data_IF_576988821638
#
_entry.id   IF_576988821638
#
_cell.length_a   1.000
_cell.length_b   1.000
_cell.length_c   1.000
_cell.angle_alpha   90.00
_cell.angle_beta   90.00
_cell.angle_gamma   90.00
#
_symmetry.space_group_name_H-M   'P 1'
#
loop_
_entity.id
_entity.type
_entity.pdbx_description
1 polymer ?
#
# COMPACT_ATOMS: atom_id res chain seq x y z
N UNK A 1 -59.63 -73.22 41.97
CA UNK A 1 -61.12 -72.83 42.51
C UNK A 1 -60.92 -71.66 41.58
N UNK A 2 -61.71 -71.53 40.87
CA UNK A 2 -62.05 -70.23 39.87
C UNK A 2 -60.52 -69.65 39.38
N UNK A 3 -60.72 -69.78 37.87
CA UNK A 3 -60.21 -68.96 36.92
C UNK A 3 -60.67 -67.89 36.43
N UNK A 4 -59.77 -67.06 36.33
CA UNK A 4 -60.79 -65.31 35.53
C UNK A 4 -59.25 -64.63 34.71
N UNK A 5 -59.63 -65.02 33.56
CA UNK A 5 -58.59 -64.34 32.83
C UNK A 5 -58.91 -63.17 32.06
N UNK A 6 -58.14 -62.80 31.84
CA UNK A 6 -57.72 -61.18 31.25
C UNK A 6 -57.35 -61.23 29.78
N UNK A 7 -57.79 -60.02 28.95
CA UNK A 7 -57.56 -60.66 27.29
C UNK A 7 -56.44 -58.68 27.44
N UNK A 8 -55.44 -59.81 26.53
CA UNK A 8 -54.40 -58.68 25.70
C UNK A 8 -55.40 -57.88 24.50
N UNK A 9 -54.69 -56.36 24.85
CA UNK A 9 -55.49 -55.25 24.31
C UNK A 9 -53.67 -55.05 23.65
N UNK A 10 -53.34 -55.58 22.75
CA UNK A 10 -52.00 -55.34 21.86
C UNK A 10 -52.50 -54.24 20.82
N UNK A 11 -51.43 -53.51 20.65
CA UNK A 11 -51.05 -53.24 19.24
C UNK A 11 -51.24 -51.65 18.62
N UNK A 12 -51.68 -50.29 18.96
CA UNK A 12 -51.34 -49.88 17.88
C UNK A 12 -50.84 -48.27 18.23
N UNK A 13 -49.27 -48.57 18.93
CA UNK A 13 -48.97 -46.73 18.86
C UNK A 13 -47.01 -47.22 18.34
N UNK A 14 -46.74 -47.85 17.59
CA UNK A 14 -45.33 -48.00 16.75
C UNK A 14 -45.43 -47.35 15.38
N UNK A 15 -46.42 -46.71 14.86
CA UNK A 15 -46.36 -45.89 13.40
C UNK A 15 -45.86 -44.57 13.54
N UNK A 16 -46.09 -43.92 14.37
CA UNK A 16 -45.92 -42.19 14.33
C UNK A 16 -44.89 -41.64 14.56
N UNK A 17 -43.74 -42.71 15.01
CA UNK A 17 -42.41 -42.05 15.57
C UNK A 17 -41.46 -42.31 14.18
N UNK A 18 -42.01 -42.91 13.36
CA UNK A 18 -40.92 -42.88 12.07
C UNK A 18 -40.75 -41.98 11.30
N UNK A 19 -42.14 -40.96 10.87
CA UNK A 19 -41.81 -39.61 10.09
C UNK A 19 -41.33 -38.98 10.43
N UNK A 20 -41.16 -38.52 11.97
CA UNK A 20 -40.62 -37.27 12.37
C UNK A 20 -39.11 -36.87 11.70
N UNK A 21 -38.51 -37.89 11.98
CA UNK A 21 -36.74 -37.99 11.97
C UNK A 21 -36.02 -37.89 10.05
N UNK A 22 -37.27 -37.30 9.24
CA UNK A 22 -36.34 -37.17 7.65
C UNK A 22 -36.19 -35.53 7.56
N UNK A 23 -37.23 -34.67 8.34
CA UNK A 23 -36.95 -33.37 8.02
C UNK A 23 -35.75 -32.63 8.42
N UNK A 24 -34.74 -33.06 9.46
CA UNK A 24 -33.45 -32.43 9.87
C UNK A 24 -32.46 -32.57 9.23
N UNK A 25 -32.16 -32.29 7.90
CA UNK A 25 -31.38 -32.46 6.89
C UNK A 25 -31.26 -32.01 5.67
N UNK A 26 -31.58 -31.18 5.53
CA UNK A 26 -31.21 -29.63 5.21
C UNK A 26 -30.83 -28.02 5.68
N UNK A 27 -30.59 -28.02 6.48
CA UNK A 27 -29.82 -26.47 6.67
C UNK A 27 -28.96 -26.64 5.83
N UNK A 28 -29.10 -25.11 5.22
CA UNK A 28 -27.58 -24.73 4.43
C UNK A 28 -26.42 -24.65 5.50
N UNK A 29 -25.28 -25.69 5.26
CA UNK A 29 -24.31 -25.28 5.52
C UNK A 29 -23.77 -23.49 5.31
N UNK A 30 -23.97 -22.93 6.89
CA UNK A 30 -23.44 -21.67 7.15
C UNK A 30 -22.61 -21.16 6.72
N UNK A 31 -21.96 -20.68 5.42
CA UNK A 31 -20.67 -20.86 5.14
C UNK A 31 -19.69 -19.59 5.69
N UNK A 32 -19.17 -19.88 7.08
CA UNK A 32 -18.87 -18.93 7.95
C UNK A 32 -18.02 -17.94 6.60
N UNK A 33 -18.32 -16.76 7.03
CA UNK A 33 -17.98 -15.54 6.25
C UNK A 33 -16.84 -15.41 6.37
N UNK A 34 -15.29 -15.29 5.71
CA UNK A 34 -14.09 -15.41 5.63
C UNK A 34 -13.62 -13.71 6.01
N UNK A 35 -13.48 -13.27 7.34
CA UNK A 35 -12.97 -12.19 7.60
C UNK A 35 -11.43 -11.92 7.07
N UNK A 36 -11.01 -11.07 6.37
CA UNK A 36 -9.98 -10.87 5.95
C UNK A 36 -8.93 -9.61 6.65
N UNK A 37 -8.08 -9.52 6.99
CA UNK A 37 -7.27 -8.16 7.80
C UNK A 37 -6.44 -7.71 6.84
N UNK A 38 -7.02 -6.71 6.34
CA UNK A 38 -6.42 -5.62 5.56
C UNK A 38 -5.37 -4.10 6.71
N UNK A 39 -4.04 -4.04 6.12
CA UNK A 39 -3.27 -3.36 6.37
C UNK A 39 -3.03 -1.78 5.81
N UNK A 40 -3.01 -0.85 6.53
CA UNK A 40 -2.61 0.59 5.36
C UNK A 40 -1.78 1.03 6.61
N UNK A 41 -1.20 1.93 5.91
CA UNK A 41 -0.16 3.15 6.99
C UNK A 41 -0.71 4.15 7.22
N UNK A 42 -1.53 4.72 6.88
CA UNK A 42 -2.34 5.77 6.92
C UNK A 42 -3.56 5.68 7.39
N UNK A 43 -4.20 6.86 7.43
CA UNK A 43 -5.86 7.03 8.10
C UNK A 43 -7.09 6.80 7.14
N UNK A 44 -8.11 6.24 7.63
CA UNK A 44 -9.36 6.09 7.02
C UNK A 44 -9.78 7.18 5.81
N UNK A 45 -9.80 8.32 6.34
CA UNK A 45 -9.96 9.23 5.42
C UNK A 45 -8.74 10.17 4.16
N UNK A 46 -7.77 9.32 4.42
CA UNK A 46 -6.37 9.45 3.31
C UNK A 46 -7.08 8.98 1.79
N UNK A 47 -6.81 8.96 1.16
CA UNK A 47 -6.96 8.56 -0.31
C UNK A 47 -6.77 6.93 -0.59
N UNK A 48 -5.65 6.41 0.09
CA UNK A 48 -5.18 4.97 -0.40
C UNK A 48 -6.35 4.47 0.95
N UNK A 49 -6.59 5.05 1.77
CA UNK A 49 -7.41 4.74 3.22
C UNK A 49 -8.74 4.18 2.48
N UNK A 50 -9.16 5.12 1.98
CA UNK A 50 -10.59 5.48 1.21
C UNK A 50 -10.55 4.04 0.09
N UNK A 51 -9.56 4.23 -0.73
CA UNK A 51 -9.34 3.52 -2.05
C UNK A 51 -9.90 2.09 -1.39
N UNK A 52 -8.71 1.36 -0.32
CA UNK A 52 -8.64 0.03 0.39
C UNK A 52 -9.96 -0.03 1.23
N UNK A 53 -10.86 1.01 1.50
CA UNK A 53 -12.62 0.43 2.17
C UNK A 53 -13.35 0.57 0.83
N UNK A 54 -12.99 1.00 -0.49
CA UNK A 54 -13.99 0.91 -1.62
C UNK A 54 -13.49 -0.91 -2.10
N UNK A 55 -12.62 -0.97 -1.83
CA UNK A 55 -11.79 -1.93 -2.65
C UNK A 55 -12.86 -3.44 -1.16
N UNK A 56 -12.72 -2.59 -0.64
CA UNK A 56 -13.48 -3.58 0.53
C UNK A 56 -14.95 -3.92 0.25
N UNK A 57 -15.55 -3.10 0.62
CA UNK A 57 -16.95 -2.88 -0.11
C UNK A 57 -17.09 -3.84 -1.66
N UNK A 58 -16.72 -3.27 -2.21
CA UNK A 58 -17.27 -4.08 -3.61
C UNK A 58 -16.52 -5.60 -3.17
N UNK A 59 -15.46 -5.63 -3.40
CA UNK A 59 -15.75 -7.40 -2.68
C UNK A 59 -16.73 -8.48 -1.84
N UNK A 60 -16.99 -7.58 -0.63
CA UNK A 60 -18.23 -7.80 -0.09
C UNK A 60 -19.47 -7.75 -0.63
N UNK A 61 -19.82 -6.57 -1.67
CA UNK A 61 -21.11 -6.60 -2.05
C UNK A 61 -21.31 -7.67 -3.49
N UNK A 62 -19.98 -8.19 -4.19
CA UNK A 62 -20.15 -8.80 -5.08
C UNK A 62 -19.72 -10.30 -4.79
N UNK A 63 -19.43 -10.40 -4.03
CA UNK A 63 -19.38 -12.07 -3.16
C UNK A 63 -20.36 -12.33 -2.22
N UNK A 64 -21.52 -11.94 -1.83
CA UNK A 64 -22.42 -11.19 -0.98
C UNK A 64 -22.22 -11.55 0.07
N UNK A 65 -21.00 -11.22 0.77
CA UNK A 65 -20.52 -11.16 1.83
C UNK A 65 -19.73 -12.79 2.22
N UNK A 66 -19.73 -13.30 1.23
CA UNK A 66 -18.55 -14.78 1.48
C UNK A 66 -17.61 -14.36 2.20
N UNK A 67 -16.74 -13.35 1.53
CA UNK A 67 -15.08 -12.24 1.69
C UNK A 67 -15.82 -11.32 2.16
N UNK A 68 -15.36 -10.87 3.54
CA UNK A 68 -15.93 -10.32 3.93
C UNK A 68 -14.02 -8.90 4.33
N UNK A 69 -13.70 -8.02 3.71
CA UNK A 69 -12.24 -7.32 3.86
C UNK A 69 -12.68 -6.30 5.42
N UNK A 70 -11.69 -6.12 5.80
CA UNK A 70 -11.78 -5.34 7.14
C UNK A 70 -10.52 -4.60 7.23
N UNK A 71 -10.35 -3.23 6.87
CA UNK A 71 -8.99 -2.51 6.58
C UNK A 71 -8.67 -1.77 8.43
N UNK A 72 -7.06 -2.18 8.45
CA UNK A 72 -6.80 -1.71 9.61
C UNK A 72 -5.98 -0.48 9.42
N UNK A 73 -6.67 0.37 9.32
CA UNK A 73 -5.51 2.08 9.49
C UNK A 73 -4.88 2.62 10.11
N UNK A 74 -4.05 3.74 9.77
CA UNK A 74 -3.03 4.09 11.04
C UNK A 74 -2.16 3.20 11.31
N UNK A 75 -1.24 2.17 10.40
CA UNK A 75 -0.66 1.22 10.98
C UNK A 75 -0.71 0.57 12.07
N UNK A 76 -2.18 -0.11 12.70
CA UNK A 76 -2.65 -0.22 14.07
C UNK A 76 -2.33 -2.22 13.80
N UNK A 77 -1.62 -2.31 12.77
CA UNK A 77 -1.45 -3.73 13.15
C UNK A 77 0.42 -4.27 12.87
N UNK A 78 1.20 -2.53 12.92
CA UNK A 78 2.59 -2.39 13.27
C UNK A 78 2.93 -2.13 12.03
N UNK A 79 4.27 -1.50 12.04
CA UNK A 79 5.07 -0.37 10.71
C UNK A 79 4.93 -1.40 9.80
N UNK A 80 5.05 -0.62 8.26
CA UNK A 80 4.90 -1.41 6.89
C UNK A 80 6.46 -2.54 6.52
N UNK A 81 7.06 -2.14 7.33
CA UNK A 81 8.35 -3.69 7.22
C UNK A 81 7.68 -4.87 7.87
N UNK A 82 6.85 -4.44 9.08
CA UNK A 82 6.23 -5.57 10.11
C UNK A 82 5.35 -6.12 9.02
N UNK A 83 4.38 -5.24 8.51
CA UNK A 83 3.24 -5.69 7.61
C UNK A 83 3.56 -6.77 6.27
N UNK A 84 4.69 -5.90 5.90
CA UNK A 84 5.16 -7.01 4.70
C UNK A 84 5.63 -8.43 5.05
N UNK A 85 6.47 -8.69 6.39
CA UNK A 85 6.55 -10.06 7.04
C UNK A 85 5.32 -10.69 7.10
N UNK A 86 4.37 -9.78 7.40
CA UNK A 86 3.19 -10.44 8.51
C UNK A 86 2.43 -11.01 6.88
N UNK A 87 2.24 -10.34 5.99
CA UNK A 87 1.50 -10.70 4.78
C UNK A 87 2.37 -11.59 3.98
N UNK A 88 3.14 -11.94 3.91
CA UNK A 88 4.24 -12.69 3.38
C UNK A 88 4.07 -14.15 4.54
N UNK A 89 3.66 -14.29 5.53
CA UNK A 89 3.55 -15.13 5.88
C UNK A 89 2.06 -15.63 6.56
N UNK A 90 0.74 -14.61 5.91
CA UNK A 90 -0.44 -14.75 5.56
C UNK A 90 -1.10 -14.69 7.08
N UNK A 91 -0.71 -13.88 7.46
CA UNK A 91 -1.04 -13.30 8.96
C UNK A 91 -1.84 -11.77 8.74
N UNK A 92 -1.52 -11.13 6.90
CA UNK A 92 -2.20 -9.58 7.03
C UNK A 92 -2.84 -10.50 5.55
N UNK A 93 -4.08 -10.48 5.06
CA UNK A 93 -4.77 -10.72 4.35
C UNK A 93 -4.25 -9.92 2.80
N UNK A 94 -4.65 -8.70 2.81
CA UNK A 94 -4.22 -7.49 1.94
C UNK A 94 -4.04 -6.12 2.18
N UNK A 95 -3.17 -5.54 1.60
CA UNK A 95 -2.32 -4.59 2.23
C UNK A 95 -2.25 -3.13 0.76
N UNK A 96 -2.18 -1.90 1.47
CA UNK A 96 -1.94 -0.91 0.41
C UNK A 96 -0.36 -0.85 0.92
N UNK A 97 0.84 -1.18 0.25
CA UNK A 97 2.08 -0.49 0.66
C UNK A 97 2.77 0.22 -0.49
N UNK A 98 3.84 0.80 0.23
CA UNK A 98 4.68 1.58 -0.77
C UNK A 98 5.93 0.57 -1.60
N UNK A 99 6.26 1.61 -2.00
CA UNK A 99 7.31 0.04 -3.04
C UNK A 99 8.56 0.34 -2.42
N UNK A 100 8.80 1.20 -1.61
CA UNK A 100 10.05 1.79 -1.09
C UNK A 100 10.87 0.41 -0.27
N UNK A 101 10.37 0.20 1.18
CA UNK A 101 10.78 -0.72 1.51
C UNK A 101 10.31 -1.96 0.54
N UNK A 102 9.99 -2.42 0.10
CA UNK A 102 10.24 -3.70 -0.64
C UNK A 102 11.16 -3.73 -2.12
N UNK A 103 11.75 -2.54 -2.04
CA UNK A 103 13.04 -2.06 -3.15
C UNK A 103 13.84 -3.72 -2.33
N UNK A 104 14.45 -3.75 -1.33
CA UNK A 104 15.35 -4.95 -1.07
C UNK A 104 15.35 -6.26 -1.23
N UNK A 105 13.67 -6.72 -1.01
CA UNK A 105 13.03 -8.10 -1.01
C UNK A 105 12.25 -8.33 -2.70
N UNK A 106 12.43 -7.25 -3.60
CA UNK A 106 12.00 -7.67 -4.74
C UNK A 106 12.42 -6.68 -5.85
N UNK A 107 14.02 -6.81 -5.75
CA UNK A 107 14.67 -5.45 -6.19
C UNK A 107 14.60 -4.48 -7.78
N UNK A 108 13.61 -5.32 -8.36
CA UNK A 108 13.40 -4.31 -9.30
C UNK A 108 12.02 -3.81 -9.29
N UNK A 109 11.33 -3.38 -8.33
CA UNK A 109 11.12 -2.65 -7.58
C UNK A 109 11.43 -0.77 -7.55
N UNK A 110 12.83 -1.41 -7.32
CA UNK A 110 13.68 0.05 -7.39
C UNK A 110 13.57 0.61 -8.40
N UNK A 111 13.33 -0.16 -9.71
CA UNK A 111 13.40 0.36 -10.99
C UNK A 111 12.35 1.58 -11.19
N UNK A 112 10.77 1.22 -10.81
CA UNK A 112 9.85 2.11 -10.37
C UNK A 112 10.07 3.68 -9.10
N UNK A 113 11.29 3.43 -8.69
CA UNK A 113 11.34 4.29 -7.21
C UNK A 113 12.38 5.39 -7.64
N UNK A 114 12.97 5.16 -9.11
CA UNK A 114 14.44 5.90 -9.11
C UNK A 114 13.95 7.23 -9.09
N UNK A 115 15.21 7.94 -8.66
CA UNK A 115 14.45 9.62 -8.83
C UNK A 115 14.34 10.55 -10.00
N UNK A 116 13.53 11.18 -10.42
CA UNK A 116 13.22 12.26 -11.67
C UNK A 116 13.08 10.91 -12.96
N UNK A 117 12.04 9.46 -12.35
CA UNK A 117 11.99 8.76 -13.68
C UNK A 117 10.92 9.62 -14.49
N UNK A 118 9.71 9.75 -13.79
CA UNK A 118 8.75 9.69 -14.75
C UNK A 118 8.53 10.87 -14.79
N UNK A 119 7.97 11.46 -16.00
CA UNK A 119 7.63 12.79 -16.72
C UNK A 119 6.44 13.52 -16.13
N UNK A 120 5.47 12.85 -15.58
CA UNK A 120 4.21 13.45 -15.23
C UNK A 120 3.67 12.07 -14.44
N UNK A 121 2.44 12.17 -14.06
CA UNK A 121 1.55 11.32 -13.44
C UNK A 121 0.72 10.66 -14.47
N UNK A 122 0.67 11.06 -15.78
CA UNK A 122 0.32 10.07 -16.74
C UNK A 122 0.78 9.05 -17.20
N UNK A 123 2.27 9.93 -16.80
CA UNK A 123 3.72 8.54 -17.50
C UNK A 123 3.42 7.77 -16.37
N UNK A 124 3.82 7.88 -15.45
CA UNK A 124 3.43 6.86 -14.43
C UNK A 124 2.25 5.42 -14.15
N UNK A 125 1.18 6.38 -14.69
CA UNK A 125 0.07 5.56 -15.25
C UNK A 125 0.16 4.43 -15.31
N UNK A 126 0.51 4.80 -17.22
CA UNK A 126 1.08 4.02 -18.35
C UNK A 126 2.03 2.74 -18.05
N UNK A 127 2.88 3.71 -17.24
CA UNK A 127 4.02 2.36 -17.16
C UNK A 127 3.80 1.26 -16.20
N UNK A 128 3.07 1.18 -14.94
CA UNK A 128 2.55 0.69 -13.92
C UNK A 128 1.19 -0.09 -14.41
N UNK A 129 0.42 0.22 -15.27
CA UNK A 129 -0.97 -0.28 -15.46
C UNK A 129 -0.52 -1.00 -16.69
N UNK A 130 0.79 -0.99 -17.52
CA UNK A 130 0.91 -1.31 -18.41
C UNK A 130 1.85 -3.00 -18.19
N UNK A 131 2.34 -3.49 -18.95
CA UNK A 131 3.28 -4.59 -19.40
C UNK A 131 4.27 -4.41 -18.25
N UNK A 132 5.49 -2.99 -18.16
CA UNK A 132 6.23 -3.21 -17.52
C UNK A 132 5.82 -3.51 -15.76
N UNK A 133 4.12 -2.78 -15.47
CA UNK A 133 4.07 -3.02 -14.00
C UNK A 133 3.29 -4.65 -13.68
N UNK A 134 3.08 -5.72 -14.85
CA UNK A 134 3.23 -6.71 -14.62
C UNK A 134 4.44 -7.86 -14.43
N UNK A 135 5.59 -7.07 -15.39
CA UNK A 135 7.06 -7.71 -14.74
C UNK A 135 7.20 -7.66 -13.29
N UNK A 136 7.03 -6.32 -13.10
CA UNK A 136 7.14 -6.04 -11.86
C UNK A 136 6.13 -7.25 -10.29
N UNK A 137 4.56 -7.03 -10.90
CA UNK A 137 3.88 -7.64 -9.79
C UNK A 137 4.69 -9.21 -10.11
N UNK A 138 4.87 -10.15 -11.11
CA UNK A 138 5.61 -11.14 -10.88
C UNK A 138 6.71 -11.22 -10.11
N UNK A 139 7.44 -10.42 -10.05
CA UNK A 139 8.62 -10.35 -8.82
C UNK A 139 7.98 -9.89 -7.17
N UNK A 140 7.26 -8.81 -6.89
CA UNK A 140 6.39 -9.50 -6.13
C UNK A 140 5.46 -10.57 -5.51
N UNK A 141 4.69 -10.95 -6.85
CA UNK A 141 4.80 -12.55 -6.45
C UNK A 141 5.51 -13.83 -5.98
N UNK A 142 6.76 -13.85 -6.21
CA UNK A 142 7.70 -14.42 -6.37
C UNK A 142 7.97 -14.44 -4.69
N UNK A 143 8.26 -13.54 -3.99
CA UNK A 143 8.35 -12.70 -2.77
C UNK A 143 6.79 -13.05 -1.52
N UNK A 144 6.00 -13.70 -2.66
CA UNK A 144 4.41 -14.21 -1.71
C UNK A 144 3.41 -12.54 -1.62
N UNK A 145 3.36 -11.59 -2.15
CA UNK A 145 2.74 -10.57 -2.37
C UNK A 145 1.96 -10.17 -3.98
N UNK A 146 0.81 -10.72 -4.09
CA UNK A 146 0.36 -10.72 -4.98
C UNK A 146 -0.57 -8.90 -5.60
N UNK A 147 -0.25 -8.42 -6.50
CA UNK A 147 -0.56 -7.46 -7.39
C UNK A 147 -1.87 -7.26 -7.37
N UNK A 148 -2.79 -6.45 -7.41
CA UNK A 148 -4.45 -6.50 -7.68
C UNK A 148 -4.12 -5.09 -8.54
N UNK A 149 -3.81 -4.16 -8.27
CA UNK A 149 -3.74 -2.69 -8.72
C UNK A 149 -2.79 -1.76 -8.53
N UNK A 150 -2.66 -0.68 -8.88
CA UNK A 150 -1.53 -0.09 -8.72
C UNK A 150 -2.13 2.11 -8.18
N UNK A 151 -1.95 2.28 -6.94
CA UNK A 151 -2.37 3.37 -6.35
C UNK A 151 -1.28 5.02 -6.14
N UNK A 152 -1.70 5.86 -6.93
CA UNK A 152 -0.84 7.05 -6.45
C UNK A 152 -0.25 7.22 -5.06
N UNK A 153 0.89 8.06 -5.60
CA UNK A 153 1.41 8.47 -3.84
C UNK A 153 1.66 9.50 -4.28
N UNK A 154 1.72 10.41 -5.50
CA UNK A 154 2.21 11.71 -5.72
C UNK A 154 3.65 11.73 -5.77
N UNK A 155 4.20 12.88 -6.40
CA UNK A 155 5.64 13.49 -5.91
C UNK A 155 6.07 13.61 -4.73
N UNK A 156 7.06 13.14 -4.21
CA UNK A 156 8.13 13.58 -3.04
C UNK A 156 9.08 14.63 -3.13
N UNK A 157 9.02 15.52 -2.25
CA UNK A 157 9.94 16.54 -1.84
C UNK A 157 10.40 16.30 -0.53
N UNK A 158 11.53 17.60 -0.85
CA UNK A 158 11.90 17.60 0.83
C UNK A 158 11.32 18.29 1.69
N UNK A 159 11.43 18.21 2.95
CA UNK A 159 10.84 19.49 3.85
C UNK A 159 12.03 19.35 5.34
N UNK A 160 12.28 19.84 6.12
CA UNK A 160 13.18 20.35 6.33
C UNK A 160 13.03 21.39 7.56
N UNK A 161 13.89 21.44 8.73
CA UNK A 161 13.55 21.85 9.79
C UNK A 161 14.29 23.75 9.88
N UNK A 162 15.22 23.93 8.71
CA UNK A 162 16.30 24.42 8.38
C UNK A 162 15.50 25.16 6.14
N UNK A 163 15.96 26.46 5.74
CA UNK A 163 15.46 26.11 4.53
C UNK A 163 16.80 25.40 3.99
N UNK A 164 16.08 24.83 2.64
CA UNK A 164 16.69 23.95 1.92
C UNK A 164 16.36 24.75 0.08
N UNK A 165 17.48 25.23 -0.53
CA UNK A 165 17.33 25.68 -1.64
C UNK A 165 17.78 25.28 -3.09
N UNK A 166 19.13 24.62 -2.80
CA UNK A 166 20.20 23.94 -3.30
C UNK A 166 20.41 22.41 -3.07
N UNK A 167 21.05 21.87 -3.44
CA UNK A 167 21.47 20.50 -3.39
C UNK A 167 22.94 20.85 -2.00
N UNK A 168 23.53 22.02 -2.26
CA UNK A 168 24.55 22.11 -1.24
C UNK A 168 24.03 22.88 0.32
N UNK A 169 22.70 23.08 0.09
CA UNK A 169 22.29 23.02 1.82
C UNK A 169 21.51 21.61 1.99
N UNK A 170 21.58 20.89 1.71
CA UNK A 170 21.38 19.40 2.20
C UNK A 170 22.64 18.90 2.87
N UNK A 171 23.52 18.97 2.54
CA UNK A 171 25.03 18.89 3.25
C UNK A 171 24.55 18.41 4.71
N UNK A 172 25.33 17.69 4.80
CA UNK A 172 25.29 16.87 6.50
C UNK A 172 23.96 17.20 7.22
N UNK A 173 23.07 17.12 6.39
CA UNK A 173 21.44 17.00 7.29
C UNK A 173 21.46 15.76 7.63
N UNK A 174 20.16 15.33 8.41
CA UNK A 174 19.85 13.87 9.11
C UNK A 174 18.80 13.88 8.53
N UNK A 175 19.02 13.53 7.49
CA UNK A 175 17.58 13.22 6.45
C UNK A 175 16.71 12.13 6.56
N UNK A 176 15.74 11.94 7.34
CA UNK A 176 14.86 10.34 7.07
C UNK A 176 14.12 10.08 5.70
N UNK A 177 14.72 8.89 5.74
CA UNK A 177 14.35 7.83 4.70
C UNK A 177 13.67 6.76 5.02
N UNK A 178 12.58 5.69 4.24
CA UNK A 178 12.02 4.75 4.07
C UNK A 178 13.49 3.36 4.23
N UNK A 179 13.06 2.75 4.71
CA UNK A 179 13.88 1.86 4.98
C UNK A 179 14.42 0.36 3.78
N UNK A 180 14.63 1.49 2.60
CA UNK A 180 15.55 0.99 1.73
C UNK A 180 17.00 1.47 1.08
N UNK A 181 17.65 0.47 0.26
CA UNK A 181 18.90 0.78 -0.06
C UNK A 181 19.00 1.86 -1.09
N UNK A 182 18.27 2.23 -1.82
CA UNK A 182 18.12 2.94 -2.37
C UNK A 182 17.76 4.51 -2.13
N UNK A 183 17.50 4.24 -1.16
CA UNK A 183 16.48 5.66 -0.52
C UNK A 183 17.71 6.38 0.25
N UNK A 184 18.96 5.54 0.68
CA UNK A 184 19.80 5.85 1.90
C UNK A 184 20.72 6.12 0.68
N UNK A 185 20.98 5.58 -0.86
CA UNK A 185 21.69 6.06 -1.98
C UNK A 185 21.80 7.28 -1.84
N UNK A 186 20.19 7.45 -2.46
CA UNK A 186 19.86 9.05 -2.91
C UNK A 186 19.77 10.17 -1.90
N UNK A 187 19.75 9.77 -1.06
CA UNK A 187 20.37 10.87 0.37
C UNK A 187 21.41 11.26 0.20
N UNK A 188 22.13 10.08 0.24
CA UNK A 188 24.17 10.35 0.07
C UNK A 188 24.07 11.53 -1.39
N UNK A 189 23.59 10.50 -2.35
CA UNK A 189 24.43 11.40 -3.64
C UNK A 189 23.58 12.63 -3.50
N UNK A 190 22.55 13.28 -2.83
CA UNK A 190 22.57 14.96 -2.25
C UNK A 190 23.35 15.65 -1.33
N UNK A 191 24.17 14.57 -0.62
CA UNK A 191 25.05 15.12 0.47
C UNK A 191 24.90 14.65 1.59
N UNK A 192 23.44 14.54 2.00
CA UNK A 192 22.69 14.18 2.89
C UNK A 192 22.98 13.09 3.77
N UNK A 193 23.33 12.93 5.20
CA UNK A 193 22.95 11.85 6.52
C UNK A 193 22.07 11.04 5.98
N UNK A 194 21.18 10.10 5.71
CA UNK A 194 20.16 9.53 5.59
C UNK A 194 20.17 8.32 6.82
N UNK A 195 18.85 8.94 7.50
CA UNK A 195 18.33 8.08 8.47
C UNK A 195 17.36 7.04 8.06
N UNK A 196 17.11 6.29 8.40
CA UNK A 196 16.16 5.17 8.13
C UNK A 196 15.34 5.11 9.42
N UNK A 197 14.13 5.35 9.30
CA UNK A 197 12.99 5.19 10.28
C UNK A 197 11.62 4.89 9.73
N UNK A 198 10.88 3.99 10.67
CA UNK A 198 9.30 3.95 10.19
C UNK A 198 8.66 5.20 10.13
N UNK A 199 7.77 5.16 9.55
CA UNK A 199 6.73 6.19 9.52
C UNK A 199 6.28 7.27 10.37
N UNK A 200 5.76 6.46 11.36
CA UNK A 200 4.91 6.72 12.68
C UNK A 200 6.05 7.57 13.54
N UNK A 201 7.62 7.46 13.32
CA UNK A 201 8.31 7.81 14.63
C UNK A 201 8.87 8.91 13.70
N UNK A 202 8.66 9.79 12.61
CA UNK A 202 9.44 10.78 11.89
C UNK A 202 8.79 11.81 12.45
N UNK A 203 7.86 12.61 13.18
CA UNK A 203 7.14 13.65 13.59
C UNK A 203 8.06 13.98 15.03
N UNK A 204 8.19 12.89 16.12
CA UNK A 204 9.07 12.73 17.05
C UNK A 204 10.70 13.00 16.87
N UNK A 205 11.03 12.41 16.06
CA UNK A 205 12.44 12.25 15.17
C UNK A 205 12.54 14.03 15.22
N UNK A 206 11.99 14.14 14.40
CA UNK A 206 11.83 15.69 13.87
C UNK A 206 11.88 17.22 15.07
N UNK A 207 10.57 16.63 16.13
CA UNK A 207 10.75 17.35 17.02
C UNK A 207 11.97 17.50 18.22
N UNK A 208 12.03 16.89 18.17
CA UNK A 208 13.82 15.96 19.34
C UNK A 208 14.59 16.65 18.21
N UNK A 209 14.96 16.74 17.60
CA UNK A 209 16.17 17.06 16.47
C UNK A 209 17.06 15.78 16.14
N UNK A 210 16.53 14.16 16.44
CA UNK A 210 17.02 13.49 16.20
C UNK A 210 17.60 13.33 14.52
N UNK A 211 16.14 13.72 13.40
CA UNK A 211 16.50 14.19 12.38
C UNK A 211 15.93 15.85 11.87
N UNK A 212 17.12 16.17 10.79
CA UNK A 212 16.79 17.62 10.45
C UNK A 212 15.79 17.80 9.35
N UNK A 213 15.18 17.11 8.47
CA UNK A 213 14.24 17.02 8.30
C UNK A 213 13.57 15.63 6.84
N UNK A 214 13.17 14.78 6.51
CA UNK A 214 12.52 14.13 5.65
C UNK A 214 12.09 14.69 3.93
N UNK A 215 11.37 13.42 3.78
CA UNK A 215 10.73 13.81 2.33
C UNK A 215 9.57 12.59 2.24
N UNK A 216 8.71 13.63 1.81
CA UNK A 216 7.36 12.89 0.74
C UNK A 216 6.36 13.74 0.46
N UNK A 217 5.26 13.01 0.30
CA UNK A 217 3.88 14.14 -0.52
C UNK A 217 3.42 15.08 0.12
N UNK A 218 2.67 15.75 -0.53
CA UNK A 218 1.67 17.01 0.36
C UNK A 218 0.68 16.62 1.01
N UNK A 219 0.28 15.59 0.68
CA UNK A 219 -0.75 14.65 2.07
C UNK A 219 -0.17 14.41 2.85
N UNK A 220 1.03 13.22 2.94
CA UNK A 220 1.48 12.86 3.87
C UNK A 220 1.94 13.86 5.11
N UNK A 221 2.76 15.08 4.50
CA UNK A 221 3.36 16.25 5.17
C UNK A 221 2.45 17.11 5.72
N UNK A 222 0.81 17.10 5.30
CA UNK A 222 -0.21 17.91 6.04
C UNK A 222 -0.73 16.20 7.18
N UNK A 223 -0.86 15.31 6.71
CA UNK A 223 -1.70 14.72 7.38
C UNK A 223 -1.37 14.06 9.00
N UNK A 224 0.60 13.69 8.74
CA UNK A 224 1.20 13.70 9.67
C UNK A 224 1.29 14.64 10.68
N UNK A 225 0.73 15.83 10.70
CA UNK A 225 1.18 17.25 10.90
C UNK A 225 2.77 17.64 10.94
N UNK A 226 3.54 16.91 9.93
CA UNK A 226 4.75 16.93 10.27
C UNK A 226 5.42 18.71 9.57
N UNK A 227 4.65 19.65 8.88
CA UNK A 227 5.17 21.21 8.41
C UNK A 227 4.91 21.67 9.74
N UNK A 228 4.50 21.47 10.93
CA UNK A 228 4.66 22.15 12.26
C UNK A 228 6.02 21.78 12.94
N UNK A 229 6.66 20.59 12.61
CA UNK A 229 8.15 20.75 13.06
C UNK A 229 9.38 20.66 12.09
N UNK A 230 8.95 20.70 10.77
CA UNK A 230 9.72 21.07 9.98
C UNK A 230 9.22 21.66 8.57
N UNK A 231 9.08 23.43 9.09
CA UNK A 231 8.31 23.41 8.12
C UNK A 231 8.92 24.31 6.67
N UNK A 232 9.60 24.18 6.40
CA UNK A 232 10.49 24.50 4.82
C UNK A 232 9.90 23.12 4.14
N UNK A 233 9.08 23.24 3.06
CA UNK A 233 8.85 22.35 1.71
C UNK A 233 9.69 22.75 0.40
N UNK A 234 10.36 22.00 0.16
CA UNK A 234 11.21 21.97 -0.59
C UNK A 234 10.92 21.18 -1.89
N UNK A 235 10.37 22.07 -3.16
CA UNK A 235 9.79 21.20 -4.39
C UNK A 235 10.11 20.52 -5.19
N UNK A 236 11.21 19.66 -4.85
CA UNK A 236 12.20 18.70 -5.05
C UNK A 236 11.45 17.85 -6.18
N UNK A 237 10.53 17.42 -5.76
CA UNK A 237 9.61 16.46 -6.56
C UNK A 237 10.89 15.31 -7.44
N UNK A 238 11.81 14.70 -6.40
CA UNK A 238 12.61 14.36 -6.88
C UNK A 238 12.31 12.95 -7.27
N UNK A 239 10.86 12.28 -6.48
CA UNK A 239 10.24 10.99 -6.83
C UNK A 239 9.41 10.74 -7.17
N UNK A 240 8.66 9.74 -7.59
CA UNK A 240 6.78 9.50 -7.66
C UNK A 240 6.96 7.64 -7.50
N UNK A 241 6.35 7.50 -6.30
CA UNK A 241 6.78 6.42 -5.96
C UNK A 241 5.45 5.48 -5.58
N UNK A 242 4.78 4.79 -6.87
CA UNK A 242 3.47 4.09 -6.74
C UNK A 242 3.21 3.19 -5.51
N UNK A 243 2.14 3.18 -5.33
CA UNK A 243 2.24 2.29 -3.64
C UNK A 243 1.10 0.87 -4.65
N UNK A 244 1.11 -0.45 -3.62
CA UNK A 244 0.47 -1.67 -4.69
C UNK A 244 -0.55 -1.85 -3.84
N UNK A 245 -1.45 -1.71 -4.48
CA UNK A 245 -2.99 -2.19 -3.09
C UNK A 245 -2.68 -3.98 -3.90
N UNK A 246 -2.19 -5.07 -3.05
CA UNK A 246 -1.66 -6.08 -2.80
C UNK A 246 -2.55 -7.04 -1.77
N UNK A 247 -2.69 -8.57 -2.11
CA UNK A 247 -3.40 -9.50 -1.53
C UNK A 247 -1.97 -10.73 -1.17
N UNK A 248 -2.49 -11.42 -0.08
CA UNK A 248 -1.32 -12.44 0.43
C UNK A 248 -1.44 -13.51 -0.83
N UNK A 249 -0.38 -13.73 -1.28
CA UNK A 249 -0.12 -15.43 -1.97
C UNK A 249 -1.03 -16.31 -1.37
N UNK A 250 -0.76 -17.09 -0.46
CA UNK A 250 -1.39 -17.98 0.54
C UNK A 250 -2.87 -17.23 0.56
N UNK A 251 -3.62 -16.34 0.22
CA UNK A 251 -5.21 -16.01 0.35
C UNK A 251 -5.91 -16.28 -0.92
N UNK A 252 -4.62 -16.18 -1.66
CA UNK A 252 -5.07 -15.81 -3.51
C UNK A 252 -5.36 -17.06 -3.98
N UNK A 253 -3.93 -18.28 -3.60
CA UNK A 253 -4.23 -19.36 -3.66
C UNK A 253 -5.36 -20.34 -3.19
N UNK A 254 -6.11 -19.55 -2.17
CA UNK A 254 -7.61 -20.88 -1.80
C UNK A 254 -8.60 -19.91 -2.33
N UNK A 255 -8.37 -18.86 -3.44
CA UNK A 255 -9.25 -18.74 -4.53
C UNK A 255 -10.11 -19.30 -5.49
N UNK A 256 -10.98 -19.62 -5.87
CA UNK A 256 -11.21 -19.90 -6.96
C UNK A 256 -11.41 -18.95 -8.18
N UNK A 257 -11.79 -19.11 -9.58
CA UNK A 257 -10.95 -18.22 -10.43
C UNK A 257 -12.52 -17.14 -10.56
N UNK A 258 -13.29 -17.38 -10.09
CA UNK A 258 -14.62 -16.20 -9.83
C UNK A 258 -14.12 -15.35 -9.20
N UNK A 259 -13.23 -15.55 -7.82
CA UNK A 259 -13.36 -14.95 -6.55
C UNK A 259 -12.17 -13.84 -6.99
N UNK A 260 -11.43 -14.97 -7.85
CA UNK A 260 -9.89 -14.09 -7.93
C UNK A 260 -10.32 -13.09 -9.31
N UNK A 261 -11.15 -12.99 -10.07
CA UNK A 261 -11.57 -11.94 -11.19
C UNK A 261 -12.45 -10.64 -10.42
N UNK A 262 -13.26 -11.07 -9.16
CA UNK A 262 -14.28 -10.06 -8.45
C UNK A 262 -12.75 -9.26 -8.28
N UNK A 263 -11.53 -9.88 -7.35
CA UNK A 263 -10.94 -8.81 -6.32
C UNK A 263 -10.14 -8.01 -7.51
N UNK A 264 -9.77 -8.90 -8.81
CA UNK A 264 -9.03 -7.90 -9.67
C UNK A 264 -9.88 -7.22 -10.10
N UNK A 265 -11.23 -6.89 -10.56
CA UNK A 265 -12.07 -5.85 -10.82
C UNK A 265 -12.21 -5.28 -10.20
N UNK A 266 -12.67 -5.28 -8.52
CA UNK A 266 -12.86 -4.20 -7.04
C UNK A 266 -11.68 -3.77 -7.20
N UNK A 267 -10.37 -4.04 -7.39
CA UNK A 267 -9.00 -3.35 -7.22
C UNK A 267 -9.02 -2.41 -8.11
N UNK A 268 -8.93 -2.75 -9.71
CA UNK A 268 -9.07 -1.67 -10.48
C UNK A 268 -10.06 -0.19 -10.65
N UNK A 269 -11.25 -0.79 -10.15
CA UNK A 269 -12.34 0.02 -9.79
C UNK A 269 -11.85 0.74 -8.31
N UNK A 270 -11.50 0.36 -7.60
CA UNK A 270 -10.84 1.27 -5.91
C UNK A 270 -9.48 1.98 -6.81
N UNK A 271 -8.57 1.85 -7.66
CA UNK A 271 -7.57 2.38 -8.09
C UNK A 271 -7.91 3.49 -8.84
N UNK A 272 -9.00 3.67 -9.69
CA UNK A 272 -9.58 5.15 -9.93
C UNK A 272 -10.40 5.67 -9.21
N UNK A 273 -11.22 5.33 -8.30
CA UNK A 273 -11.70 6.21 -7.06
C UNK A 273 -10.32 6.86 -6.25
N UNK A 274 -9.33 5.85 -5.92
CA UNK A 274 -7.89 6.49 -5.13
C UNK A 274 -7.09 7.78 -6.07
N UNK A 275 -7.19 7.04 -7.15
CA UNK A 275 -6.45 8.69 -7.82
C UNK A 275 -7.46 9.75 -7.99
N UNK A 276 -8.30 9.38 -8.38
CA UNK A 276 -9.28 10.76 -8.34
C UNK A 276 -8.70 11.55 -6.70
N UNK A 277 -9.38 10.61 -5.94
CA UNK A 277 -8.97 11.65 -4.60
C UNK A 277 -7.93 12.48 -3.96
N UNK A 278 -6.58 11.15 -4.73
CA UNK A 278 -5.39 11.79 -4.46
C UNK A 278 -4.72 13.17 -5.36
N UNK A 279 -5.88 13.57 -6.41
CA UNK A 279 -5.39 14.49 -7.65
C UNK A 279 -5.94 15.66 -6.49
N UNK A 280 -7.17 15.56 -6.04
CA UNK A 280 -8.22 16.47 -4.96
C UNK A 280 -7.25 16.62 -3.66
N UNK A 281 -6.70 15.92 -3.16
CA UNK A 281 -6.10 16.15 -1.93
C UNK A 281 -4.48 16.62 -2.01
N UNK A 282 -3.93 16.32 -3.17
CA UNK A 282 -2.75 16.74 -3.19
C UNK A 282 -2.84 18.31 -2.91
N UNK A 283 -3.75 19.15 -3.66
CA UNK A 283 -3.66 20.24 -3.88
C UNK A 283 -4.28 20.83 -2.55
N UNK A 284 -4.96 19.76 -1.89
CA UNK A 284 -5.84 21.04 -1.02
C UNK A 284 -4.90 20.86 0.61
N UNK A 285 -3.95 19.50 0.59
CA UNK A 285 -3.23 19.25 1.62
C UNK A 285 -1.71 20.61 1.07
N UNK A 286 -1.45 20.92 -0.02
CA UNK A 286 -0.48 22.27 -0.35
C UNK A 286 -1.36 23.39 0.23
N UNK A 287 -2.33 23.48 0.08
CA UNK A 287 -3.26 24.95 0.54
C UNK A 287 -3.29 24.71 1.97
N UNK A 288 -3.59 23.77 2.55
CA UNK A 288 -3.82 23.68 4.17
C UNK A 288 -2.58 24.14 4.80
N UNK A 289 -1.13 23.48 4.32
CA UNK A 289 0.21 23.24 5.21
C UNK A 289 0.36 24.76 4.65
N UNK A 290 0.11 25.51 4.16
CA UNK A 290 0.60 26.80 3.72
C UNK A 290 0.02 27.48 4.68
N UNK A 291 -1.33 27.50 4.61
CA UNK A 291 -2.42 28.19 5.53
C UNK A 291 -1.61 28.13 7.36
N UNK A 292 -1.33 27.02 7.32
CA UNK A 292 -1.06 26.10 8.85
C UNK A 292 0.60 26.78 9.10
N UNK A 293 1.19 27.98 8.05
CA UNK A 293 2.74 28.49 8.93
C UNK A 293 3.52 27.57 7.88
N UNK A 294 3.46 26.69 6.64
CA UNK A 294 4.55 26.42 6.19
C UNK A 294 4.80 27.27 4.80
N UNK A 295 6.85 26.89 5.09
CA UNK A 295 7.00 27.77 3.63
C UNK A 295 7.44 27.75 2.49
N UNK A 296 7.14 27.15 1.38
CA UNK A 296 7.41 26.50 0.22
C UNK A 296 8.59 27.29 -0.49
N UNK A 297 9.48 26.46 -0.52
CA UNK A 297 10.24 26.71 -1.60
C UNK A 297 10.38 26.08 -3.20
N UNK A 298 10.37 26.87 -3.70
CA UNK A 298 10.17 26.40 -5.26
C UNK A 298 11.46 26.12 -6.14
N UNK A 299 11.55 24.91 -6.58
CA UNK A 299 12.93 24.65 -7.10
C UNK A 299 12.51 24.96 -9.12
N UNK A 300 12.86 25.96 -9.27
CA UNK A 300 12.68 26.30 -10.74
C UNK A 300 13.39 25.26 -11.97
N UNK A 301 14.71 25.27 -10.65
CA UNK A 301 15.70 24.60 -11.91
C UNK A 301 16.08 23.07 -11.27
N UNK A 302 15.60 21.96 -11.61
CA UNK A 302 15.86 20.27 -11.12
C UNK A 302 17.38 19.65 -11.99
N UNK A 303 17.84 20.85 -12.79
CA UNK A 303 19.04 19.81 -13.46
C UNK A 303 19.81 19.74 -12.36
N UNK A 304 20.74 20.61 -11.27
CA UNK A 304 21.22 20.73 -10.43
C UNK A 304 21.10 19.28 -9.73
N UNK A 305 19.86 19.07 -9.13
CA UNK A 305 19.21 17.48 -8.41
C UNK A 305 19.56 16.30 -9.26
N UNK A 306 18.94 16.56 -10.64
CA UNK A 306 19.31 15.51 -11.40
C UNK A 306 20.49 14.86 -11.21
N UNK A 307 21.31 16.49 -11.81
CA UNK A 307 22.97 16.27 -11.97
C UNK A 307 23.46 14.61 -10.97
N UNK A 308 22.85 15.03 -9.77
CA UNK A 308 23.72 13.89 -8.55
C UNK A 308 23.20 12.58 -8.77
N UNK A 309 21.77 12.44 -9.43
CA UNK A 309 21.79 11.18 -9.42
C UNK A 309 21.91 10.39 -10.64
N UNK A 310 23.14 10.44 -10.98
CA UNK A 310 23.70 9.41 -11.63
C UNK A 310 24.62 8.32 -11.32
N UNK A 311 25.51 8.41 -10.08
CA UNK A 311 25.72 7.32 -9.44
C UNK A 311 24.74 6.42 -9.09
N UNK A 312 23.36 7.00 -8.64
CA UNK A 312 22.60 6.17 -8.17
C UNK A 312 21.67 5.12 -9.57
N UNK A 313 21.20 6.08 -10.54
CA UNK A 313 21.31 5.27 -12.03
C UNK A 313 22.43 3.80 -11.97
N UNK A 314 23.69 4.55 -12.11
CA UNK A 314 24.94 3.57 -12.55
C UNK A 314 24.72 2.53 -11.48
N UNK A 315 24.38 2.30 -10.43
CA UNK A 315 23.84 1.16 -9.54
C UNK A 315 23.09 0.45 -9.57
N UNK A 316 21.58 1.09 -9.66
CA UNK A 316 20.61 0.50 -9.41
C UNK A 316 20.05 0.11 -11.01
N UNK A 317 20.11 0.82 -11.95
CA UNK A 317 20.06 0.48 -13.56
C UNK A 317 21.38 -0.42 -14.44
N UNK A 318 22.19 -0.96 -14.03
CA UNK A 318 23.27 -1.45 -14.63
C UNK A 318 22.99 -3.06 -14.99
N UNK A 319 22.05 -3.54 -14.22
CA UNK A 319 21.88 -4.93 -14.42
C UNK A 319 21.43 -4.78 -15.75
N UNK A 320 21.33 -5.82 -16.73
CA UNK A 320 20.74 -6.21 -17.89
C UNK A 320 19.64 -5.71 -17.68
N UNK A 321 18.30 -6.74 -17.01
CA UNK A 321 17.03 -6.54 -16.39
C UNK A 321 16.62 -5.44 -16.46
N UNK A 322 17.29 -4.82 -15.77
CA UNK A 322 17.16 -3.45 -14.73
C UNK A 322 17.19 -2.36 -15.79
N UNK A 323 18.04 -2.45 -16.68
CA UNK A 323 18.54 -1.50 -18.26
C UNK A 323 17.30 -1.77 -19.07
N UNK A 324 17.02 -3.26 -19.09
CA UNK A 324 15.48 -3.04 -20.23
C UNK A 324 14.39 -2.63 -19.61
N UNK A 325 14.01 -2.66 -18.14
CA UNK A 325 13.08 -2.54 -18.00
C UNK A 325 13.38 -0.77 -17.50
N UNK A 326 14.18 -0.16 -16.95
CA UNK A 326 14.37 1.38 -17.36
C UNK A 326 14.44 1.97 -18.96
N UNK A 327 15.19 1.49 -19.63
CA UNK A 327 14.68 1.94 -21.20
C UNK A 327 13.73 1.55 -21.89
N UNK A 328 12.48 0.66 -21.50
CA UNK A 328 11.53 0.26 -21.63
C UNK A 328 10.40 1.38 -21.11
N UNK A 329 10.19 2.01 -19.88
CA UNK A 329 9.85 3.37 -18.65
C UNK A 329 10.26 4.48 -19.96
N UNK A 330 11.57 4.69 -19.98
CA UNK A 330 11.37 6.09 -21.15
C UNK A 330 11.00 6.09 -22.20
N UNK A 331 10.48 4.81 -22.79
CA UNK A 331 10.17 4.28 -24.43
C UNK A 331 8.46 4.68 -23.72
N UNK A 332 7.55 4.17 -23.00
CA UNK A 332 6.65 4.21 -22.94
C UNK A 332 6.05 5.57 -22.81
N UNK A 333 5.35 6.40 -23.90
CA UNK A 333 4.48 7.24 -24.45
C UNK A 333 3.22 7.76 -24.07
#
# INVERSE_FOLDING_TARGET
MSLFSKPRRGGLLGAVAAAALSLMAFAPAQVSAQEWRGWNIHAADYPNGRGMDRFAELVGQRTNNRIRLRTFHSAQLGQQDEAIQQMRLGTIDFANFNLSPLNNLAPSTAILTLPFLFRDVGHSHRVVDGAIGEDIARDLEAIGIITLAWYDAGARSLYTVRPVRTPADVRGMKIRVQTSDLWIDIMRAMGANPTPLPFGEVFTSLQSGVIDGAENNWPSYESTRHFEVAKFYTTTEHSNVPEVLAVSRQRWQRLNEAERAILRDAARESAVLQRQLWAEREKSSRDRVIAGGATVIEVADRGPWQALMEPVYAKYASAPRMADLLKRIRETR
#
